data_IF_901675785585
#
_entry.id   IF_901675785585
#
_cell.length_a   1.000
_cell.length_b   1.000
_cell.length_c   1.000
_cell.angle_alpha   90.00
_cell.angle_beta   90.00
_cell.angle_gamma   90.00
#
_symmetry.space_group_name_H-M   'P 1'
#
loop_
_entity.id
_entity.type
_entity.pdbx_description
1 polymer ?
#
# COMPACT_ATOMS: atom_id res chain seq x y z
N UNK A 1 -9.05 -1.64 -14.03
CA UNK A 1 -8.38 -1.86 -13.01
C UNK A 1 -9.30 -1.93 -11.92
N UNK A 2 -8.17 -2.16 -10.70
CA UNK A 2 -9.11 -1.29 -9.23
C UNK A 2 -8.52 -0.80 -8.81
N UNK A 3 -9.13 -0.40 -7.85
CA UNK A 3 -8.26 0.66 -6.67
C UNK A 3 -7.23 0.43 -5.63
N UNK A 4 -6.43 1.44 -5.69
CA UNK A 4 -4.69 1.72 -4.88
C UNK A 4 -5.62 1.88 -3.69
N UNK A 5 -4.31 2.12 -2.68
CA UNK A 5 -4.08 2.73 -1.62
C UNK A 5 -3.07 3.59 -1.26
N UNK A 6 -3.19 5.16 -0.57
CA UNK A 6 -2.34 5.92 0.00
C UNK A 6 -2.21 5.88 1.13
N UNK A 7 -1.82 5.82 2.09
CA UNK A 7 -1.43 6.06 3.86
C UNK A 7 -0.15 6.94 3.60
N UNK A 8 -0.93 8.13 4.33
CA UNK A 8 -0.17 8.79 4.94
C UNK A 8 0.09 8.83 6.31
N UNK A 9 1.70 8.13 6.92
CA UNK A 9 1.82 7.31 8.33
C UNK A 9 3.32 8.18 8.93
N UNK A 10 3.56 9.45 8.27
CA UNK A 10 4.65 9.99 9.09
C UNK A 10 5.00 11.66 8.87
N UNK A 11 3.90 12.11 9.01
CA UNK A 11 3.92 13.66 8.86
C UNK A 11 4.16 14.50 9.74
N UNK A 12 4.29 13.96 11.35
CA UNK A 12 4.69 15.07 11.91
C UNK A 12 5.17 14.09 13.32
N UNK A 13 6.18 14.50 13.92
CA UNK A 13 6.13 13.76 15.80
C UNK A 13 4.88 14.23 16.34
N UNK A 14 4.36 12.97 16.73
CA UNK A 14 3.45 13.25 18.12
C UNK A 14 3.66 14.24 18.58
N UNK A 15 2.38 15.22 19.26
CA UNK A 15 2.95 16.49 20.25
C UNK A 15 3.06 15.94 21.48
N UNK A 16 2.58 14.79 21.91
CA UNK A 16 2.99 13.96 23.07
C UNK A 16 2.42 12.44 22.86
N UNK A 17 2.70 11.62 23.32
CA UNK A 17 2.78 10.15 23.19
C UNK A 17 2.98 9.48 22.08
N UNK A 18 2.76 8.03 21.55
CA UNK A 18 3.68 7.35 20.76
C UNK A 18 2.81 7.68 19.29
N UNK A 19 3.92 7.08 18.66
CA UNK A 19 3.83 6.98 16.89
C UNK A 19 2.98 6.05 16.79
N UNK A 20 1.74 7.00 15.82
CA UNK A 20 0.57 6.51 15.73
C UNK A 20 0.40 4.73 14.96
N UNK A 21 1.24 4.67 14.02
CA UNK A 21 1.39 3.93 13.14
C UNK A 21 2.42 2.74 13.38
N UNK A 22 2.76 2.76 14.52
CA UNK A 22 3.76 1.66 15.13
C UNK A 22 3.43 1.33 16.86
N UNK A 23 2.04 1.84 16.73
CA UNK A 23 1.24 1.64 18.50
C UNK A 23 0.54 0.13 18.21
N UNK A 24 0.65 -0.65 18.97
CA UNK A 24 -0.41 -1.39 18.67
C UNK A 24 -1.79 -1.71 19.12
N UNK A 25 -2.62 -2.38 18.39
CA UNK A 25 -3.97 -2.18 18.24
C UNK A 25 -4.29 -3.60 18.63
N UNK A 26 -4.69 -4.07 19.12
CA UNK A 26 -4.32 -5.87 19.35
C UNK A 26 -3.43 -6.31 19.26
N UNK A 27 -3.13 -6.79 18.55
CA UNK A 27 -2.13 -8.01 18.21
C UNK A 27 -1.07 -7.70 16.95
N UNK A 28 -1.25 -6.52 16.56
CA UNK A 28 -0.49 -5.83 15.61
C UNK A 28 -0.71 -4.51 15.54
N UNK A 29 0.45 -3.73 14.81
CA UNK A 29 0.62 -2.24 14.97
C UNK A 29 -0.69 -1.66 13.99
N UNK A 30 -1.27 -0.65 14.15
CA UNK A 30 -1.85 -0.28 13.62
C UNK A 30 -1.75 0.32 12.32
N UNK A 31 -0.41 0.12 11.37
CA UNK A 31 -0.34 0.37 10.12
C UNK A 31 -0.45 -1.14 9.44
N UNK A 32 -0.11 -2.32 10.62
CA UNK A 32 -0.08 -3.50 9.48
C UNK A 32 -2.15 -3.45 9.33
N UNK A 33 -2.34 -3.32 10.11
CA UNK A 33 -4.17 -3.54 10.48
C UNK A 33 -4.79 -2.56 9.60
N UNK A 34 -4.28 -1.73 9.09
CA UNK A 34 -4.49 -0.86 7.70
C UNK A 34 -4.33 -1.71 6.34
N UNK A 35 -2.93 -1.70 6.74
CA UNK A 35 -2.27 -2.61 5.48
C UNK A 35 -3.55 -4.08 5.02
N UNK A 36 -3.42 -4.60 6.26
CA UNK A 36 -3.68 -6.21 6.01
C UNK A 36 -5.30 -5.80 5.74
N UNK A 37 -6.39 -5.06 6.12
CA UNK A 37 -7.53 -4.90 6.08
C UNK A 37 -7.46 -4.45 4.48
N UNK A 38 -6.76 -3.19 3.88
CA UNK A 38 -7.13 -3.09 2.38
C UNK A 38 -6.79 -4.30 1.41
N UNK A 39 -5.46 -5.28 1.81
CA UNK A 39 -5.02 -6.28 1.22
C UNK A 39 -6.73 -7.50 1.10
N UNK A 40 -7.15 -7.93 2.23
CA UNK A 40 -8.41 -8.38 2.42
C UNK A 40 -9.65 -7.72 1.26
N UNK A 41 -9.82 -6.25 1.46
CA UNK A 41 -10.41 -5.34 0.40
C UNK A 41 -10.17 -5.61 -1.17
N UNK A 42 -9.11 -6.13 -1.64
CA UNK A 42 -8.43 -6.46 -2.72
C UNK A 42 -7.74 -4.99 -3.42
N UNK A 43 -7.75 -4.02 -2.25
CA UNK A 43 -6.89 -3.01 -2.96
C UNK A 43 -5.48 -3.15 -3.01
N UNK A 44 -4.93 -2.73 -4.43
CA UNK A 44 -3.66 -2.74 -4.63
C UNK A 44 -3.60 -1.95 -5.90
N UNK A 45 -2.45 -1.44 -6.15
CA UNK A 45 -0.95 -1.65 -5.11
C UNK A 45 -1.29 -0.50 -4.03
N UNK A 46 -0.87 -0.78 -3.28
CA UNK A 46 -0.75 0.12 -1.20
C UNK A 46 0.76 0.86 -1.54
N UNK A 47 0.80 2.20 -1.61
CA UNK A 47 2.20 3.10 -1.12
C UNK A 47 1.13 3.68 0.42
N UNK A 48 2.66 3.75 1.01
CA UNK A 48 3.07 4.35 2.44
C UNK A 48 3.76 5.24 1.95
N UNK A 49 3.20 6.56 2.68
CA UNK A 49 4.36 7.85 2.41
C UNK A 49 4.83 8.20 4.45
N UNK A 50 5.47 7.64 3.80
CA UNK A 50 7.20 7.70 5.42
C UNK A 50 7.40 9.18 5.66
N UNK A 51 7.78 9.73 7.07
CA UNK A 51 8.50 10.78 7.05
C UNK A 51 9.03 10.59 8.53
N UNK A 52 8.91 11.33 9.22
CA UNK A 52 8.56 10.79 10.84
C UNK A 52 8.80 9.64 11.43
N UNK A 53 10.11 8.93 11.79
CA UNK A 53 10.45 7.57 12.18
C UNK A 53 10.99 6.52 10.57
N UNK A 54 10.69 7.16 9.30
CA UNK A 54 10.63 6.66 8.33
C UNK A 54 11.49 5.13 8.03
N UNK A 55 12.04 4.85 8.56
CA UNK A 55 13.32 3.96 8.76
C UNK A 55 12.93 2.77 9.76
N UNK A 56 12.11 3.07 10.88
CA UNK A 56 11.61 2.17 11.50
C UNK A 56 10.21 1.29 10.84
N UNK A 57 9.32 2.79 10.15
CA UNK A 57 7.90 2.39 9.87
C UNK A 57 8.29 1.38 8.70
N UNK A 58 9.09 1.65 7.93
CA UNK A 58 9.52 1.59 6.84
C UNK A 58 10.00 -0.15 6.99
N UNK A 59 11.02 -0.49 7.79
CA UNK A 59 11.14 -1.96 8.12
C UNK A 59 10.14 -3.20 9.21
N UNK A 60 9.45 -2.20 9.43
CA UNK A 60 8.21 -2.91 10.07
C UNK A 60 6.90 -3.59 9.13
N UNK A 61 6.99 -2.59 7.59
CA UNK A 61 6.38 -2.77 6.82
C UNK A 61 6.42 -3.77 5.55
N UNK A 62 7.97 -3.72 5.49
CA UNK A 62 9.23 -4.88 4.56
C UNK A 62 8.51 -6.01 4.04
N UNK A 63 7.45 -6.85 4.77
CA UNK A 63 7.13 -8.19 4.78
C UNK A 63 5.71 -7.75 4.08
N UNK A 64 5.26 -6.78 4.14
CA UNK A 64 3.66 -6.57 3.88
C UNK A 64 3.39 -6.48 1.90
N UNK A 65 3.90 -6.36 1.34
CA UNK A 65 4.23 -6.41 0.18
C UNK A 65 3.87 -4.72 -0.72
N UNK A 66 3.81 -3.94 0.57
CA UNK A 66 3.51 -2.49 0.24
C UNK A 66 4.81 -1.65 -0.29
N UNK A 67 4.76 -0.24 -0.95
CA UNK A 67 5.75 0.45 -1.21
C UNK A 67 5.53 1.42 -0.38
N UNK A 68 6.95 1.83 0.55
CA UNK A 68 7.22 2.97 1.02
C UNK A 68 7.82 4.04 -0.09
N UNK A 69 7.26 5.29 0.39
CA UNK A 69 8.11 6.25 0.25
C UNK A 69 8.13 7.39 1.10
N UNK A 70 9.40 7.86 1.12
CA UNK A 70 9.93 8.68 2.22
C UNK A 70 9.29 10.41 1.71
N UNK A 71 8.89 11.38 2.15
CA UNK A 71 8.92 12.42 1.99
C UNK A 71 9.62 12.51 3.08
N UNK A 72 10.99 13.56 2.76
CA UNK A 72 12.18 13.94 3.08
C UNK A 72 11.59 15.49 4.25
N UNK A 73 10.56 16.22 3.42
CA UNK A 73 10.91 17.23 3.76
C UNK A 73 8.95 17.23 4.72
N UNK A 74 9.04 16.03 5.47
CA UNK A 74 8.03 15.66 5.82
C UNK A 74 7.00 16.81 7.21
N UNK A 75 8.15 17.64 8.03
CA UNK A 75 7.51 18.43 8.79
C UNK A 75 6.93 19.81 7.78
N UNK A 76 7.25 20.10 6.81
CA UNK A 76 7.01 21.47 6.20
C UNK A 76 5.95 21.05 5.02
N UNK A 77 5.93 19.86 3.87
CA UNK A 77 5.13 19.77 2.99
C UNK A 77 3.73 19.66 3.21
N UNK A 78 2.56 19.78 3.39
CA UNK A 78 0.94 19.67 3.66
C UNK A 78 0.78 18.17 3.62
N UNK A 79 -0.04 17.76 3.89
CA UNK A 79 -0.84 16.46 3.85
C UNK A 79 -1.05 15.98 2.87
N UNK A 80 -2.05 16.96 1.93
CA UNK A 80 -2.26 17.12 0.94
C UNK A 80 -1.35 17.00 -0.02
N UNK A 81 -0.12 17.92 -0.26
CA UNK A 81 0.81 17.44 -0.90
C UNK A 81 1.45 16.37 -0.92
N UNK A 82 2.04 15.68 0.22
CA UNK A 82 2.47 14.55 0.30
C UNK A 82 1.29 13.45 -0.27
N UNK A 83 -0.05 13.48 -0.09
CA UNK A 83 -0.84 12.69 -0.77
C UNK A 83 -0.99 12.57 -1.95
N UNK A 84 -0.86 13.74 -2.73
CA UNK A 84 -0.28 13.80 -4.04
C UNK A 84 0.98 13.35 -4.67
N UNK A 85 1.73 13.14 -3.95
CA UNK A 85 3.16 12.77 -3.96
C UNK A 85 2.70 10.89 -4.09
N UNK A 86 2.04 10.63 -2.93
CA UNK A 86 1.49 9.16 -3.01
C UNK A 86 0.73 8.65 -4.38
N UNK A 87 -0.12 9.88 -4.72
CA UNK A 87 -1.70 9.15 -5.87
C UNK A 87 -0.31 9.43 -7.08
N UNK A 88 0.50 10.52 -7.47
CA UNK A 88 1.43 10.16 -8.60
C UNK A 88 2.39 8.74 -8.84
N UNK A 89 2.26 8.30 -7.51
CA UNK A 89 3.18 6.83 -7.67
C UNK A 89 2.22 5.92 -8.49
N UNK A 90 1.00 5.72 -8.04
CA UNK A 90 0.11 4.87 -8.41
C UNK A 90 -0.91 5.17 -9.07
N UNK A 91 -2.09 6.36 -9.48
CA UNK A 91 -2.43 6.86 -10.84
C UNK A 91 -2.48 5.92 -12.08
N UNK A 92 -1.43 5.72 -12.80
CA UNK A 92 -1.40 4.85 -13.64
C UNK A 92 -1.52 3.00 -13.69
N UNK A 93 -1.70 2.65 -12.07
CA UNK A 93 -2.33 1.26 -12.06
C UNK A 93 -3.66 1.21 -11.20
N UNK A 94 -4.68 2.02 -10.97
CA UNK A 94 -5.71 2.18 -10.36
C UNK A 94 -6.62 3.29 -11.11
N UNK A 95 -8.08 2.58 -10.76
CA UNK A 95 -9.22 3.74 -11.18
C UNK A 95 -9.37 4.30 -10.29
N UNK A 96 -8.85 4.31 -9.02
CA UNK A 96 -9.27 4.80 -7.91
C UNK A 96 -8.33 4.82 -6.70
N UNK A 97 -8.58 5.64 -5.70
CA UNK A 97 -7.82 5.13 -4.18
C UNK A 97 -8.87 4.92 -3.00
N UNK A 98 -8.06 4.29 -2.04
CA UNK A 98 -8.23 4.69 -0.66
C UNK A 98 -7.26 5.11 -0.08
N UNK A 99 -7.61 6.52 0.90
CA UNK A 99 -6.84 7.07 1.70
C UNK A 99 -7.77 6.71 3.38
N UNK A 100 -6.93 5.99 4.24
CA UNK A 100 -7.39 5.78 5.42
C UNK A 100 -6.54 6.82 6.65
N UNK A 101 -6.82 6.71 7.70
CA UNK A 101 -6.45 7.08 8.59
C UNK A 101 -5.79 6.21 9.79
N UNK A 102 -4.34 7.05 10.14
CA UNK A 102 -4.01 6.18 11.40
C UNK A 102 -4.16 6.61 12.37
N UNK A 103 -4.84 7.45 12.75
CA UNK A 103 -5.84 8.01 14.19
C UNK A 103 -6.60 7.02 14.23
N UNK A 104 -7.74 6.48 12.79
CA UNK A 104 -8.63 5.69 13.43
C UNK A 104 -8.90 4.57 12.24
N UNK A 105 -8.16 3.82 12.81
CA UNK A 105 -7.36 2.25 12.11
C UNK A 105 -8.82 1.15 12.14
N UNK A 106 -9.58 1.33 12.49
CA UNK A 106 -10.63 0.02 12.75
C UNK A 106 -11.63 0.12 11.88
N UNK A 107 -11.70 -0.83 10.68
CA UNK A 107 -12.26 -0.53 9.65
C UNK A 107 -12.51 -2.34 8.90
N UNK A 108 -13.43 -2.99 8.44
CA UNK A 108 -13.83 -4.34 8.20
C UNK A 108 -13.07 -4.09 6.50
N UNK A 109 -12.54 -5.14 6.27
CA UNK A 109 -12.71 -5.38 4.27
C UNK A 109 -13.83 -4.85 3.57
N UNK A 110 -15.20 -5.64 4.20
CA UNK A 110 -16.33 -5.08 3.78
C UNK A 110 -16.52 -3.24 3.64
N UNK A 111 -16.52 -3.00 4.38
CA UNK A 111 -16.95 -1.79 4.55
C UNK A 111 -15.79 -1.11 3.28
N UNK A 112 -14.61 -1.53 2.99
CA UNK A 112 -13.70 -0.66 2.30
C UNK A 112 -14.55 -0.96 0.62
N UNK A 113 -14.66 -2.33 0.08
CA UNK A 113 -15.46 -2.69 -0.76
C UNK A 113 -16.86 -1.80 -0.77
N UNK A 114 -17.70 -1.73 -0.13
CA UNK A 114 -19.12 -0.31 -0.35
C UNK A 114 -18.58 0.81 -0.16
N UNK A 115 -17.44 1.24 0.53
CA UNK A 115 -16.75 2.42 0.18
C UNK A 115 -16.47 2.73 -1.27
N UNK A 116 -15.41 1.51 -1.68
CA UNK A 116 -14.80 1.72 -3.62
C UNK A 116 -16.09 1.91 -4.42
N UNK A 117 -16.87 0.44 -3.79
CA UNK A 117 -17.82 0.64 -4.92
C UNK A 117 -19.12 1.57 -5.54
N UNK A 118 -19.39 2.84 -4.08
CA UNK A 118 -19.63 4.36 -4.10
C UNK A 118 -18.67 5.00 -4.55
N UNK A 119 -18.03 5.28 -3.99
CA UNK A 119 -17.16 6.84 -4.78
C UNK A 119 -17.65 7.03 -6.17
N UNK A 120 -17.84 8.10 -6.31
CA UNK A 120 -18.30 8.99 -7.39
C UNK A 120 -18.42 10.54 -6.61
N UNK A 121 -17.08 11.76 -7.23
CA UNK A 121 -15.65 11.21 -6.98
C UNK A 121 -15.48 11.18 -5.78
N UNK A 122 -16.27 11.16 -4.66
CA UNK A 122 -15.55 10.93 -3.27
C UNK A 122 -16.72 9.93 -2.57
N UNK A 123 -16.21 9.08 -1.52
CA UNK A 123 -17.03 8.38 -0.60
C UNK A 123 -16.58 8.21 0.77
N UNK A 124 -17.38 8.41 1.59
CA UNK A 124 -16.97 7.83 2.79
C UNK A 124 -18.23 7.21 3.61
N UNK A 125 -17.88 6.63 5.03
CA UNK A 125 -18.77 6.24 5.60
C UNK A 125 -19.52 6.98 6.84
N UNK A 126 -21.04 6.89 6.74
CA UNK A 126 -22.17 7.55 7.56
C UNK A 126 -22.34 6.02 8.64
N UNK A 127 -22.57 6.57 9.40
CA UNK A 127 -22.66 6.16 10.72
C UNK A 127 -23.97 6.37 11.94
N UNK A 128 -24.53 6.14 12.93
CA UNK A 128 -25.40 6.45 13.71
C UNK A 128 -24.76 7.27 14.48
N UNK A 129 -23.29 7.67 14.48
CA UNK A 129 -22.25 8.61 15.41
C UNK A 129 -22.39 10.06 14.34
N UNK A 130 -22.72 9.47 12.67
CA UNK A 130 -22.21 10.37 11.84
C UNK A 130 -21.50 10.44 10.51
N UNK A 131 -20.97 11.35 10.20
CA UNK A 131 -20.19 11.03 9.15
C UNK A 131 -18.17 10.60 9.38
N UNK A 132 -18.62 9.70 9.15
CA UNK A 132 -16.86 9.59 9.18
C UNK A 132 -15.90 9.80 7.68
N UNK A 133 -15.15 10.86 7.87
CA UNK A 133 -14.34 11.18 7.10
C UNK A 133 -13.40 10.07 6.26
N UNK A 134 -12.98 9.09 7.37
CA UNK A 134 -11.87 7.82 6.87
C UNK A 134 -12.13 6.89 7.28
N UNK A 135 -12.01 5.51 6.43
CA UNK A 135 -11.74 5.70 5.49
C UNK A 135 -12.56 6.74 4.05
N UNK A 136 -11.07 7.39 3.71
CA UNK A 136 -11.94 8.38 2.32
C UNK A 136 -11.74 7.83 1.24
N UNK A 137 -12.43 7.01 0.22
CA UNK A 137 -12.66 6.78 -1.04
C UNK A 137 -12.94 7.69 -2.28
N UNK A 138 -11.77 7.62 -3.30
CA UNK A 138 -11.84 8.51 -4.47
C UNK A 138 -11.80 7.69 -5.88
N UNK A 139 -12.54 7.79 -6.57
CA UNK A 139 -12.04 7.26 -8.31
C UNK A 139 -11.11 8.51 -9.14
N UNK A 140 -11.27 8.23 -10.10
CA UNK A 140 -10.82 9.34 -11.24
C UNK A 140 -10.92 10.43 -10.88
N UNK A 141 -11.96 10.79 -11.06
CA UNK A 141 -12.06 12.19 -11.19
C UNK A 141 -12.16 12.83 -9.65
N UNK A 142 -11.83 12.28 -8.68
CA UNK A 142 -11.93 12.57 -7.33
C UNK A 142 -10.27 12.64 -7.37
N UNK A 143 -9.18 11.55 -7.76
CA UNK A 143 -7.89 11.69 -7.81
C UNK A 143 -7.49 13.26 -8.74
N UNK A 144 -8.35 13.27 -9.70
CA UNK A 144 -7.84 14.35 -10.52
C UNK A 144 -8.25 15.85 -9.61
N UNK A 145 -8.77 15.87 -8.83
CA UNK A 145 -9.44 17.04 -8.25
C UNK A 145 -8.45 17.14 -7.02
N UNK A 146 -8.04 15.99 -6.20
CA UNK A 146 -6.46 16.01 -5.36
C UNK A 146 -5.34 16.71 -6.15
N UNK A 147 -5.45 16.37 -7.31
CA UNK A 147 -3.89 16.92 -8.13
C UNK A 147 -4.04 18.13 -8.25
N UNK A 148 -5.24 18.98 -8.81
CA UNK A 148 -5.71 20.10 -9.03
C UNK A 148 -5.93 21.24 -7.82
N UNK A 149 -5.93 20.56 -6.91
CA UNK A 149 -6.16 21.52 -5.47
C UNK A 149 -5.25 21.98 -5.35
N UNK A 150 -5.41 23.83 -4.23
CA UNK A 150 -4.09 24.73 -3.89
C UNK A 150 -3.96 24.74 -2.15
N UNK A 151 -2.86 24.22 -1.90
CA UNK A 151 -2.66 24.60 -0.72
C UNK A 151 -2.84 25.91 0.27
N UNK A 152 -3.99 26.25 0.83
CA UNK A 152 -3.76 25.04 2.46
C UNK A 152 -5.18 24.16 2.69
N UNK A 153 -5.85 23.71 1.50
CA UNK A 153 -6.77 23.35 1.21
C UNK A 153 -7.04 21.79 1.96
N UNK A 154 -7.98 21.25 3.19
CA UNK A 154 -7.93 20.07 3.30
C UNK A 154 -8.33 19.08 2.75
N UNK A 155 -7.77 17.74 2.41
CA UNK A 155 -8.71 16.49 1.67
C UNK A 155 -10.53 16.48 1.93
N UNK A 156 -10.60 16.82 2.58
CA UNK A 156 -11.99 17.03 3.64
C UNK A 156 -12.52 17.67 3.10
N UNK A 157 -12.25 19.44 2.88
CA UNK A 157 -12.61 20.44 2.25
C UNK A 157 -13.37 20.14 1.00
N UNK A 158 -12.09 19.87 -0.15
CA UNK A 158 -11.96 19.41 -0.84
C UNK A 158 -13.22 18.31 -1.14
N UNK A 159 -13.31 16.87 -0.69
CA UNK A 159 -14.24 16.33 -1.04
C UNK A 159 -15.54 16.68 -0.94
N UNK A 160 -15.80 17.56 0.61
CA UNK A 160 -17.13 18.41 0.57
C UNK A 160 -17.35 18.67 -0.79
N UNK A 161 -16.24 20.16 -1.16
CA UNK A 161 -16.65 20.97 -2.32
C UNK A 161 -17.15 20.28 -3.75
N UNK A 162 -16.25 18.81 -4.12
CA UNK A 162 -16.27 18.31 -4.90
C UNK A 162 -17.64 17.17 -5.20
N UNK A 163 -18.40 17.06 -3.95
CA UNK A 163 -19.52 16.13 -3.67
C UNK A 163 -18.68 15.03 -2.85
N UNK A 164 -19.01 14.52 -2.09
CA UNK A 164 -18.83 13.05 -1.04
C UNK A 164 -19.96 12.50 -1.29
N UNK A 165 -20.38 11.48 -1.21
CA UNK A 165 -21.63 10.21 -0.62
C UNK A 165 -20.94 9.65 0.27
N UNK A 166 -22.31 10.05 1.52
CA UNK A 166 -22.62 9.23 2.36
C UNK A 166 -22.99 7.92 2.39
N UNK A 167 -22.45 6.90 2.77
CA UNK A 167 -22.44 5.52 2.12
C UNK A 167 -23.36 4.99 3.80
N UNK A 168 -23.81 4.40 4.13
CA UNK A 168 -24.60 3.80 5.09
C UNK A 168 -23.87 2.38 5.93
N UNK A 169 -23.56 2.37 6.80
CA UNK A 169 -22.13 1.38 6.71
C UNK A 169 -22.47 0.85 8.33
N UNK A 170 -22.63 -0.64 8.79
CA UNK A 170 -22.72 -1.26 9.99
C UNK A 170 -21.58 -2.10 10.56
N UNK A 171 -20.44 -1.14 10.20
CA UNK A 171 -19.29 -1.19 11.02
C UNK A 171 -18.29 -0.45 12.43
N UNK A 172 -18.79 -1.28 13.81
CA UNK A 172 -18.55 -0.19 14.65
C UNK A 172 -17.50 -0.04 15.40
N UNK A 173 -16.14 -0.58 14.44
CA UNK A 173 -14.98 0.33 14.26
C UNK A 173 -14.99 1.81 13.67
N UNK A 174 -15.68 1.88 12.45
CA UNK A 174 -15.55 3.04 11.81
C UNK A 174 -15.16 4.42 12.52
N UNK A 175 -14.75 4.95 12.38
CA UNK A 175 -14.52 6.50 12.82
C UNK A 175 -13.93 6.35 14.68
N UNK A 176 -13.69 5.66 14.61
CA UNK A 176 -13.15 5.33 16.82
C UNK A 176 -11.80 5.23 16.87
N UNK A 177 -11.31 6.60 17.48
CA UNK A 177 -10.22 6.76 17.57
C UNK A 177 -9.45 5.79 18.40
N UNK A 178 -8.05 5.72 17.86
CA UNK A 178 -6.94 5.10 18.45
C UNK A 178 -6.91 5.32 20.20
N UNK A 179 -6.39 4.45 20.57
CA UNK A 179 -6.97 4.57 22.02
C UNK A 179 -8.21 4.52 22.62
N UNK A 180 -8.71 4.47 22.14
CA UNK A 180 -10.46 4.51 22.33
C UNK A 180 -11.31 2.95 22.21
N UNK A 181 -10.30 1.82 22.12
CA UNK A 181 -11.27 0.78 21.50
C UNK A 181 -11.18 -0.21 22.82
N UNK A 182 -12.38 -0.71 23.00
CA UNK A 182 -12.44 -1.84 23.84
C UNK A 182 -11.81 -2.76 23.43
N UNK A 183 -11.36 -4.10 24.37
CA UNK A 183 -11.16 -5.59 24.43
C UNK A 183 -12.09 -6.32 23.63
N UNK A 184 -13.62 -5.82 23.75
CA UNK A 184 -14.59 -6.51 22.37
C UNK A 184 -14.60 -6.18 21.05
N UNK A 185 -13.79 -4.90 20.86
CA UNK A 185 -13.76 -4.41 19.52
C UNK A 185 -12.53 -4.88 19.26
N UNK A 186 -11.72 -5.32 19.85
CA UNK A 186 -10.05 -5.24 19.18
C UNK A 186 -10.52 -7.37 18.86
N UNK A 187 -11.28 -8.03 20.01
CA UNK A 187 -11.34 -9.12 19.47
C UNK A 187 -12.55 -9.15 18.50
N UNK A 188 -13.24 -8.88 18.25
CA UNK A 188 -14.06 -9.19 17.58
C UNK A 188 -13.67 -8.70 16.10
N UNK A 189 -12.82 -7.58 15.44
CA UNK A 189 -12.11 -7.29 14.43
C UNK A 189 -10.89 -8.30 14.35
N UNK A 190 -10.23 -8.92 15.74
CA UNK A 190 -9.16 -9.88 15.50
C UNK A 190 -9.80 -11.27 14.52
N UNK A 191 -10.92 -11.68 15.15
CA UNK A 191 -11.76 -12.97 14.58
C UNK A 191 -11.78 -12.49 13.18
N UNK A 192 -11.79 -11.41 12.78
CA UNK A 192 -12.69 -11.52 11.18
C UNK A 192 -10.42 -11.34 10.77
N UNK A 193 -9.71 -11.14 11.35
CA UNK A 193 -8.74 -10.91 10.34
C UNK A 193 -8.08 -12.44 9.97
N UNK A 194 -8.88 -13.46 10.40
CA UNK A 194 -8.43 -14.63 9.82
C UNK A 194 -8.60 -14.68 7.97
N UNK A 195 -7.69 -15.20 7.27
CA UNK A 195 -7.09 -14.93 5.78
C UNK A 195 -6.00 -15.99 5.30
N UNK A 196 -6.09 -16.52 4.20
CA UNK A 196 -5.14 -17.20 3.88
C UNK A 196 -3.98 -16.51 3.60
N UNK A 197 -2.49 -16.95 3.75
CA UNK A 197 -1.74 -16.15 3.47
C UNK A 197 -0.47 -17.28 2.57
N UNK A 198 -0.31 -16.98 1.49
CA UNK A 198 0.23 -17.55 0.34
C UNK A 198 1.69 -16.87 0.04
N UNK A 199 2.77 -17.75 0.15
CA UNK A 199 3.77 -16.54 -1.18
C UNK A 199 4.18 -17.78 -2.31
N UNK A 200 4.11 -17.39 -3.35
CA UNK A 200 3.99 -18.24 -4.59
C UNK A 200 5.75 -17.70 -5.31
N UNK A 201 6.36 -18.94 -5.28
CA UNK A 201 7.85 -18.59 -6.23
C UNK A 201 7.93 -19.49 -7.21
N UNK A 202 8.51 -19.05 -7.86
CA UNK A 202 9.12 -20.29 -9.15
C UNK A 202 10.79 -20.50 -8.88
N UNK A 203 11.06 -21.76 -9.10
CA UNK A 203 11.74 -22.63 -9.12
C UNK A 203 12.58 -23.44 -9.83
N UNK A 204 13.73 -23.67 -10.21
CA UNK A 204 14.34 -24.85 -11.27
C UNK A 204 14.84 -25.65 -9.98
N UNK A 205 16.44 -25.56 -10.23
CA UNK A 205 17.19 -26.03 -9.43
C UNK A 205 17.41 -25.93 -8.12
N UNK A 206 16.54 -24.48 -8.20
CA UNK A 206 17.06 -23.23 -6.89
C UNK A 206 15.62 -22.62 -7.06
N UNK A 207 15.01 -21.79 -5.76
CA UNK A 207 13.80 -20.88 -6.34
C UNK A 207 14.89 -19.69 -6.36
N UNK A 208 14.52 -19.10 -7.48
CA UNK A 208 15.23 -18.33 -8.28
C UNK A 208 14.15 -16.30 -8.11
N UNK A 209 12.75 -17.09 -8.22
CA UNK A 209 12.19 -15.63 -8.35
C UNK A 209 10.41 -16.11 -7.98
N UNK A 210 10.59 -14.68 -6.79
CA UNK A 210 9.38 -14.75 -5.79
C UNK A 210 9.17 -13.46 -5.06
N UNK A 211 8.48 -12.78 -4.39
CA UNK A 211 8.18 -11.92 -4.02
C UNK A 211 8.88 -10.54 -4.02
N UNK A 212 10.19 -11.04 -3.24
CA UNK A 212 10.99 -9.93 -3.14
C UNK A 212 12.05 -9.67 -4.27
N UNK A 213 12.15 -10.73 -5.61
CA UNK A 213 12.99 -10.55 -6.77
C UNK A 213 11.36 -9.53 -7.77
N UNK A 214 10.26 -9.52 -7.59
CA UNK A 214 9.50 -9.43 -8.42
C UNK A 214 9.42 -7.61 -7.95
N UNK A 215 9.57 -7.75 -6.63
CA UNK A 215 9.59 -5.93 -6.34
C UNK A 215 10.71 -5.39 -6.97
N UNK A 216 11.93 -5.81 -6.43
CA UNK A 216 13.00 -5.75 -6.85
C UNK A 216 13.34 -5.33 -8.56
N UNK A 217 12.81 -5.80 -9.56
CA UNK A 217 12.74 -5.59 -10.84
C UNK A 217 11.56 -4.59 -10.71
N UNK A 218 10.74 -4.66 -10.24
CA UNK A 218 9.00 -3.89 -10.57
C UNK A 218 9.86 -2.22 -10.02
N UNK A 219 11.14 -2.14 -8.56
CA UNK A 219 11.56 -0.99 -8.32
C UNK A 219 12.78 -0.28 -9.62
N UNK A 220 13.36 -1.75 -9.94
CA UNK A 220 14.18 -1.22 -11.10
C UNK A 220 13.30 -0.25 -12.52
N UNK A 221 12.39 -0.83 -12.80
CA UNK A 221 11.20 -0.86 -14.14
C UNK A 221 11.19 0.47 -13.80
N UNK A 222 10.68 1.14 -12.74
CA UNK A 222 10.57 2.19 -12.32
C UNK A 222 11.47 3.09 -11.79
N UNK A 223 12.41 3.30 -11.30
CA UNK A 223 13.33 4.15 -10.84
C UNK A 223 14.20 4.37 -11.68
N UNK A 224 14.64 3.26 -12.69
CA UNK A 224 15.66 3.11 -13.47
C UNK A 224 17.00 2.81 -13.04
N UNK A 225 17.19 2.75 -11.48
CA UNK A 225 18.36 2.47 -10.92
C UNK A 225 18.81 1.14 -9.65
N UNK A 226 19.23 0.03 -10.22
CA UNK A 226 19.16 -1.11 -8.77
C UNK A 226 19.55 -0.47 -7.90
N UNK A 227 20.18 0.81 -7.67
CA UNK A 227 20.77 1.37 -6.70
C UNK A 227 19.38 2.07 -5.41
N UNK A 228 18.85 3.17 -6.47
CA UNK A 228 17.63 3.46 -6.16
C UNK A 228 16.64 2.86 -5.66
N UNK A 229 16.06 1.21 -5.85
CA UNK A 229 15.72 0.54 -5.80
C UNK A 229 15.74 -0.53 -4.79
N UNK A 230 17.49 -0.66 -4.28
CA UNK A 230 17.88 -1.00 -2.80
C UNK A 230 17.69 -0.15 -1.68
N UNK A 231 17.62 0.99 -2.11
CA UNK A 231 17.82 1.55 -0.55
C UNK A 231 16.30 1.44 -0.64
N UNK A 232 15.04 1.80 -1.59
CA UNK A 232 13.76 1.50 -1.26
C UNK A 232 13.53 0.26 -0.75
N UNK A 233 13.88 -0.49 -1.04
CA UNK A 233 14.08 -1.89 -0.34
C UNK A 233 14.60 -2.51 1.09
N UNK A 234 15.31 -1.54 1.50
CA UNK A 234 16.55 -1.75 2.73
C UNK A 234 17.35 -3.01 2.06
N UNK A 235 17.41 -3.19 1.10
CA UNK A 235 18.19 -4.41 0.12
C UNK A 235 19.96 -3.60 0.68
N UNK A 236 20.90 -4.67 0.80
CA UNK A 236 22.15 -4.56 0.31
C UNK A 236 22.43 -4.45 -0.86
N UNK A 237 23.29 -3.27 -1.65
CA UNK A 237 23.78 -3.35 -3.10
C UNK A 237 24.32 -4.96 -3.52
N UNK A 238 24.69 -5.70 -2.81
CA UNK A 238 25.65 -6.93 -3.14
C UNK A 238 24.37 -7.90 -3.23
N UNK A 239 23.42 -8.09 -1.68
CA UNK A 239 22.46 -8.47 -2.52
C UNK A 239 21.30 -9.10 -3.14
N UNK A 240 21.16 -7.72 -3.71
CA UNK A 240 20.50 -7.44 -5.08
C UNK A 240 21.36 -8.11 -6.39
N UNK A 241 22.39 -7.35 -6.05
CA UNK A 241 23.11 -8.49 -7.54
C UNK A 241 23.24 -10.14 -7.87
N UNK A 242 23.14 -10.65 -5.99
CA UNK A 242 23.00 -11.83 -5.59
C UNK A 242 21.80 -12.41 -6.56
N UNK A 243 20.38 -11.69 -5.69
CA UNK A 243 19.35 -12.04 -6.57
C UNK A 243 19.24 -11.95 -8.03
N UNK A 244 19.48 -11.00 -8.50
CA UNK A 244 19.62 -11.13 -10.06
C UNK A 244 20.27 -11.79 -10.89
N UNK A 245 21.41 -12.29 -9.88
CA UNK A 245 22.27 -13.23 -11.15
C UNK A 245 22.02 -14.58 -10.63
N UNK A 246 21.35 -14.65 -9.67
CA UNK A 246 20.74 -15.98 -9.41
C UNK A 246 19.49 -16.22 -10.50
N UNK A 247 18.72 -15.12 -10.56
CA UNK A 247 17.69 -15.19 -11.63
C UNK A 247 17.96 -15.74 -12.75
N UNK A 248 19.15 -14.60 -13.55
CA UNK A 248 19.96 -14.84 -15.31
C UNK A 248 20.40 -15.98 -15.13
N UNK A 249 20.98 -16.89 -14.16
CA UNK A 249 21.42 -17.96 -13.96
C UNK A 249 20.85 -18.55 -14.22
N UNK A 250 19.21 -19.20 -13.55
CA UNK A 250 18.44 -20.24 -14.41
C UNK A 250 17.42 -19.65 -14.90
N UNK A 251 17.66 -18.38 -16.06
CA UNK A 251 16.57 -17.99 -16.88
C UNK A 251 17.61 -18.71 -17.96
N UNK A 252 19.02 -18.37 -18.17
CA UNK A 252 19.66 -18.48 -19.01
C UNK A 252 20.26 -17.29 -19.93
N UNK A 253 19.81 -15.80 -19.60
CA UNK A 253 19.98 -15.10 -20.50
C UNK A 253 19.37 -13.71 -19.39
N UNK A 254 19.80 -12.54 -19.68
CA UNK A 254 19.98 -11.46 -18.46
C UNK A 254 18.69 -10.66 -18.88
N UNK A 255 18.39 -10.46 -17.49
CA UNK A 255 17.03 -10.11 -17.43
C UNK A 255 16.75 -8.52 -16.85
N UNK A 256 18.66 -8.11 -16.80
CA UNK A 256 18.78 -6.38 -16.22
C UNK A 256 19.20 -5.85 -17.21
N UNK A 257 19.46 -5.00 -17.93
CA UNK A 257 20.58 -4.15 -18.84
C UNK A 257 20.65 -3.36 -17.81
N UNK A 258 22.35 -2.98 -17.92
CA UNK A 258 23.11 -2.01 -17.39
C UNK A 258 23.66 -0.87 -18.54
N UNK A 259 23.62 0.31 -18.46
CA UNK A 259 24.28 1.46 -18.56
C UNK A 259 25.31 1.81 -17.80
N UNK A 260 26.86 1.77 -18.25
CA UNK A 260 28.02 2.57 -17.36
C UNK A 260 27.51 4.23 -17.26
N UNK A 261 27.47 4.37 -16.02
CA UNK A 261 27.01 6.24 -16.20
C UNK A 261 28.29 6.68 -15.33
N UNK A 262 29.07 7.60 -15.72
CA UNK A 262 29.93 8.49 -14.97
C UNK A 262 29.60 9.03 -13.34
N UNK A 263 30.01 10.61 -13.11
CA UNK A 263 29.39 10.94 -11.91
C UNK A 263 27.98 11.33 -11.49
N UNK A 264 26.95 11.01 -12.26
CA UNK A 264 25.39 10.70 -11.99
C UNK A 264 25.13 9.88 -11.37
N UNK A 265 25.64 8.21 -11.43
CA UNK A 265 25.03 6.51 -11.25
C UNK A 265 24.81 5.91 -12.24
N UNK A 266 25.27 5.25 -12.55
CA UNK A 266 24.47 3.81 -13.28
C UNK A 266 23.50 3.14 -13.33
N UNK A 267 22.72 3.75 -14.82
CA UNK A 267 21.15 3.78 -15.12
C UNK A 267 21.50 1.90 -15.44
N UNK A 268 19.89 1.60 -15.20
CA UNK A 268 19.18 0.39 -15.19
C UNK A 268 17.94 -0.14 -15.54
N UNK A 269 17.61 -0.59 -16.38
CA UNK A 269 16.58 -0.92 -17.49
C UNK A 269 16.32 -2.79 -17.31
N UNK A 270 14.95 -3.10 -17.16
CA UNK A 270 14.64 -4.31 -17.40
C UNK A 270 14.91 -4.46 -19.03
N UNK A 271 15.47 -5.65 -19.32
CA UNK A 271 14.94 -6.45 -20.63
C UNK A 271 14.05 -7.08 -20.99
N UNK A 272 13.35 -7.11 -22.03
CA UNK A 272 11.91 -7.40 -22.94
C UNK A 272 11.96 -8.72 -21.91
N UNK A 273 12.88 -9.92 -21.81
CA UNK A 273 12.66 -10.98 -20.79
C UNK A 273 11.98 -10.34 -19.67
N UNK A 274 13.04 -9.59 -18.99
CA UNK A 274 12.93 -9.36 -17.45
C UNK A 274 11.53 -8.60 -17.06
N UNK A 275 11.24 -7.69 -18.37
CA UNK A 275 9.39 -7.29 -18.25
C UNK A 275 8.23 -8.17 -18.22
N UNK A 276 8.67 -9.67 -19.40
CA UNK A 276 8.02 -10.47 -19.42
C UNK A 276 7.79 -10.96 -18.21
N UNK A 277 8.94 -11.77 -17.63
CA UNK A 277 9.15 -12.62 -16.64
C UNK A 277 7.71 -12.08 -15.38
N UNK A 278 8.56 -10.51 -14.93
CA UNK A 278 7.69 -9.54 -14.20
C UNK A 278 6.17 -9.86 -14.47
N UNK A 279 5.97 -9.42 -15.67
CA UNK A 279 4.32 -9.57 -15.85
C UNK A 279 3.64 -10.67 -15.22
N UNK A 280 4.30 -12.06 -16.25
CA UNK A 280 3.86 -13.33 -16.29
C UNK A 280 3.47 -13.61 -14.16
N UNK A 281 4.68 -13.65 -13.96
CA UNK A 281 4.47 -13.82 -12.54
C UNK A 281 3.62 -12.83 -11.52
N UNK A 282 3.91 -11.51 -11.71
CA UNK A 282 2.41 -10.67 -10.76
C UNK A 282 1.46 -11.25 -11.49
N UNK A 283 0.98 -11.57 -12.81
CA UNK A 283 -0.47 -12.11 -13.08
C UNK A 283 -1.18 -13.36 -12.45
N UNK A 284 0.01 -14.58 -12.50
CA UNK A 284 0.38 -15.88 -11.93
C UNK A 284 0.09 -15.52 -10.08
N UNK A 285 0.98 -14.82 -9.48
CA UNK A 285 0.76 -14.32 -8.19
C UNK A 285 -0.66 -14.28 -7.50
N UNK A 286 -1.20 -13.13 -8.55
CA UNK A 286 -2.54 -12.78 -8.23
C UNK A 286 -3.60 -13.68 -8.69
N UNK A 287 -3.85 -14.48 -9.65
CA UNK A 287 -4.47 -15.62 -9.48
C UNK A 287 -4.92 -16.69 -8.75
N UNK A 288 -3.22 -17.07 -8.28
CA UNK A 288 -2.93 -17.95 -7.28
C UNK A 288 -3.27 -17.27 -5.75
N UNK A 289 -3.38 -16.09 -5.69
CA UNK A 289 -4.21 -15.71 -4.54
C UNK A 289 -5.64 -15.46 -4.60
N UNK A 290 -6.56 -15.40 -5.45
CA UNK A 290 -7.66 -14.74 -6.10
C UNK A 290 -8.34 -16.74 -5.72
N UNK A 291 -7.21 -17.43 -6.49
CA UNK A 291 -8.00 -18.89 -5.97
C UNK A 291 -7.46 -19.10 -4.92
N UNK A 292 -6.62 -19.07 -4.07
CA UNK A 292 -6.73 -19.70 -2.45
C UNK A 292 -7.69 -18.92 -1.46
N UNK A 293 -8.07 -17.25 -2.36
CA UNK A 293 -9.59 -17.00 -1.27
C UNK A 293 -10.45 -17.91 -1.20
N UNK A 294 -11.00 -17.84 -2.56
CA UNK A 294 -12.18 -19.21 -2.90
C UNK A 294 -12.31 -20.24 -2.13
N UNK A 295 -11.04 -20.70 -2.67
CA UNK A 295 -11.17 -22.10 -1.27
C UNK A 295 -11.18 -22.21 0.07
N UNK A 296 -10.41 -21.03 0.47
CA UNK A 296 -10.41 -20.36 1.95
C UNK A 296 -12.07 -20.34 2.33
N UNK A 297 -12.43 -19.88 1.85
CA UNK A 297 -14.25 -19.51 2.00
C UNK A 297 -15.10 -20.92 1.91
N UNK A 298 -14.70 -21.67 1.24
CA UNK A 298 -15.27 -23.06 1.02
C UNK A 298 -15.02 -24.16 2.28
N UNK A 299 -13.81 -23.59 3.04
CA UNK A 299 -13.34 -24.04 4.82
C UNK A 299 -13.64 -23.54 5.89
N UNK A 300 -13.61 -22.37 5.80
CA UNK A 300 -13.30 -21.25 6.53
C UNK A 300 -14.52 -20.54 6.92
N UNK A 301 -15.39 -19.71 5.62
CA UNK A 301 -16.22 -19.02 6.14
C UNK A 301 -17.36 -19.98 5.91
N UNK A 302 -17.65 -20.94 6.00
CA UNK A 302 -19.26 -21.75 5.73
C UNK A 302 -19.93 -21.78 7.25
#
# INVERSE_FOLDING_TARGET
MGFGAVIVAGKQPPPSGSFAPLVQAGSISVIKRIIYTLQQAKVSPIVVMTGYEADRLERHVERTGVICMRDVDYESTSELETLKQGIAQIKNQCDGIVVPSVQTPFFKGETIEQLVAAARPFAWADTQEGSCPYPLCMDEAGMMAVEAAEDPESLIALAKRCGVKGVKIMDDGIGKPLGTETEALIASYNQVFLRPLIKVSLAREEVFFGPGTAQLLHLIQRTGSVRTACEQMHLSYSKAWKMIGKMEKEMGEPVVKRFQGGQSGGRAELTPRGEDLLLRFTRFERECKDRVEEIYKDYFQS
#
